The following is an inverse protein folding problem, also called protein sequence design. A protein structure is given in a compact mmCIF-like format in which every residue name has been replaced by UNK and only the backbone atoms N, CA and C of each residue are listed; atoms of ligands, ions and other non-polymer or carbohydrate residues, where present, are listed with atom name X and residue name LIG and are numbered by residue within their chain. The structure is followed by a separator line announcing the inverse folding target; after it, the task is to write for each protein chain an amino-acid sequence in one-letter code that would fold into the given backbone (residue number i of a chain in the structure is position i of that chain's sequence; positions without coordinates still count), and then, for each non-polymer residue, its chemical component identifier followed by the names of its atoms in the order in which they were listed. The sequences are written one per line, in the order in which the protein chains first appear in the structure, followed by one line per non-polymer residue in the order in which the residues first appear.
data_IF_932691008685
#
_entry.id   IF_932691008685
#
_cell.length_a   1.000
_cell.length_b   1.000
_cell.length_c   1.000
_cell.angle_alpha   90.00
_cell.angle_beta   90.00
_cell.angle_gamma   90.00
#
_symmetry.space_group_name_H-M   'P 1'
#
loop_
_entity.id
_entity.type
_entity.pdbx_description
1 polymer ?
#
# COMPACT_ATOMS: atom_id res chain seq x y z
N UNK A 1 28.83 8.06 14.89
CA UNK A 1 26.75 8.23 15.04
C UNK A 1 26.51 8.92 14.61
N UNK A 2 25.74 9.28 14.00
CA UNK A 2 24.49 10.41 13.12
C UNK A 2 24.02 10.03 14.02
N UNK A 3 22.79 11.30 14.47
CA UNK A 3 22.20 12.02 15.23
C UNK A 3 20.65 12.00 13.72
N UNK A 4 19.30 11.14 14.83
CA UNK A 4 18.30 11.30 13.83
C UNK A 4 18.01 12.66 12.93
N UNK A 5 18.59 13.68 13.50
CA UNK A 5 18.70 15.02 12.67
C UNK A 5 19.46 15.11 11.48
N UNK A 6 20.71 14.65 11.36
CA UNK A 6 21.68 14.42 10.38
C UNK A 6 20.90 13.71 9.77
N UNK A 7 20.56 12.64 9.59
CA UNK A 7 19.99 11.52 8.70
C UNK A 7 18.69 12.20 8.06
N UNK A 8 17.74 12.87 8.84
CA UNK A 8 16.42 13.55 7.95
C UNK A 8 17.12 14.58 6.62
N UNK A 9 18.54 15.43 7.74
CA UNK A 9 18.73 16.58 7.00
C UNK A 9 19.49 15.95 5.53
N UNK A 10 20.58 15.26 5.87
CA UNK A 10 21.34 14.31 4.46
C UNK A 10 20.15 13.62 3.58
N UNK A 11 18.66 12.93 4.14
CA UNK A 11 17.93 12.65 3.02
C UNK A 11 16.90 13.52 2.22
N UNK A 12 16.97 14.67 2.51
CA UNK A 12 15.80 15.51 2.09
C UNK A 12 17.28 16.57 1.50
N UNK A 13 18.44 16.55 1.62
CA UNK A 13 19.70 17.06 0.54
C UNK A 13 19.88 16.38 -1.27
N UNK A 14 19.79 14.88 -0.77
CA UNK A 14 20.14 14.33 -2.05
C UNK A 14 19.37 14.61 -2.93
N UNK A 15 19.84 14.33 -4.22
CA UNK A 15 19.48 14.60 -5.64
C UNK A 15 18.92 13.11 -6.03
N UNK A 16 19.63 11.98 -5.08
CA UNK A 16 19.35 10.88 -5.58
C UNK A 16 17.35 10.46 -5.03
N UNK A 17 16.96 9.81 -6.12
CA UNK A 17 15.86 9.38 -6.31
C UNK A 17 15.71 8.04 -4.98
N UNK A 18 14.42 7.46 -4.15
CA UNK A 18 14.40 6.23 -3.90
C UNK A 18 12.70 6.15 -3.87
N UNK A 19 12.98 4.42 -3.50
CA UNK A 19 11.08 3.93 -3.54
C UNK A 19 11.21 3.45 -1.72
N UNK A 20 10.38 4.07 -1.66
CA UNK A 20 9.36 4.06 -0.28
C UNK A 20 7.94 3.48 -0.27
N UNK A 21 8.04 2.37 0.03
CA UNK A 21 6.67 0.80 0.33
C UNK A 21 6.18 0.95 1.86
N UNK A 22 4.81 1.43 2.07
CA UNK A 22 4.06 1.05 3.61
C UNK A 22 3.07 0.25 3.13
N UNK A 23 3.16 -0.97 3.84
CA UNK A 23 2.72 -2.22 3.57
C UNK A 23 1.74 -2.61 4.82
N UNK A 24 0.79 -3.45 4.82
CA UNK A 24 0.14 -4.09 5.63
C UNK A 24 -1.16 -4.42 5.81
N UNK A 25 -1.99 -4.94 6.15
CA UNK A 25 -2.99 -5.55 6.16
C UNK A 25 -4.23 -4.56 5.97
N UNK A 26 -5.60 -4.54 5.52
CA UNK A 26 -6.20 -3.50 5.74
C UNK A 26 -6.40 -2.89 7.15
N UNK A 27 -6.76 -1.44 7.69
CA UNK A 27 -6.78 -0.85 8.86
C UNK A 27 -5.61 -0.88 9.67
N UNK A 28 -4.34 -1.00 8.83
CA UNK A 28 -3.36 -0.66 9.50
C UNK A 28 -2.79 0.61 9.22
N UNK A 29 -3.59 1.75 8.90
CA UNK A 29 -2.68 3.39 8.69
C UNK A 29 -2.32 3.56 7.45
N UNK A 30 -2.27 2.06 6.54
CA UNK A 30 -1.64 2.79 5.65
C UNK A 30 -1.12 3.75 4.89
N UNK A 31 -2.65 4.50 4.38
CA UNK A 31 -3.05 5.88 3.95
C UNK A 31 -2.73 6.47 4.61
N UNK A 32 -3.05 6.78 6.18
CA UNK A 32 -2.94 8.01 6.97
C UNK A 32 -1.13 8.05 7.08
N UNK A 33 -0.18 6.96 7.19
CA UNK A 33 0.91 7.24 7.36
C UNK A 33 1.29 7.99 5.62
N UNK A 34 0.80 7.76 4.86
CA UNK A 34 1.16 7.58 3.32
C UNK A 34 0.83 9.25 3.48
N UNK A 35 -0.45 9.73 3.62
CA UNK A 35 -0.40 11.13 3.91
C UNK A 35 0.29 12.14 4.82
N UNK A 36 0.66 11.43 5.93
CA UNK A 36 1.75 12.21 6.92
C UNK A 36 2.69 12.58 6.22
N UNK A 37 3.13 11.47 5.21
CA UNK A 37 4.56 11.89 4.73
C UNK A 37 4.35 12.99 4.00
N UNK A 38 3.35 12.72 2.80
CA UNK A 38 2.73 13.57 1.69
C UNK A 38 2.66 14.99 2.36
N UNK A 39 2.09 15.26 3.34
CA UNK A 39 1.91 16.38 4.26
C UNK A 39 3.35 17.37 4.82
N UNK A 40 4.27 16.44 5.38
CA UNK A 40 5.45 16.73 5.35
C UNK A 40 6.04 17.35 4.54
N UNK A 41 6.11 16.61 3.57
CA UNK A 41 6.76 17.00 2.26
C UNK A 41 6.52 18.69 1.39
N UNK A 42 5.19 18.64 1.41
CA UNK A 42 4.33 20.35 1.20
C UNK A 42 4.97 21.12 2.21
N UNK A 43 4.62 20.78 3.63
CA UNK A 43 5.87 21.85 4.19
C UNK A 43 7.07 22.39 3.80
N UNK A 44 7.87 21.31 3.33
CA UNK A 44 9.01 21.58 2.56
C UNK A 44 8.67 22.15 1.31
N UNK A 45 7.97 22.95 0.91
CA UNK A 45 7.23 23.20 -0.55
C UNK A 45 7.68 22.02 -1.76
N UNK A 46 7.76 21.01 -1.24
CA UNK A 46 8.23 19.74 -2.73
C UNK A 46 6.88 20.00 -3.48
N UNK A 47 7.20 20.03 -4.87
CA UNK A 47 6.19 19.33 -6.15
C UNK A 47 5.97 18.21 -5.63
N UNK A 48 4.84 17.57 -5.50
CA UNK A 48 3.84 16.86 -4.80
C UNK A 48 2.71 15.88 -6.17
N UNK A 49 3.10 14.67 -6.79
CA UNK A 49 1.59 14.20 -7.36
C UNK A 49 1.48 12.83 -6.64
N UNK A 50 -0.09 13.18 -6.54
CA UNK A 50 -0.63 11.82 -5.94
C UNK A 50 -1.44 11.31 -6.42
N UNK A 51 -1.17 9.65 -6.57
CA UNK A 51 -2.52 8.67 -7.31
C UNK A 51 -2.86 7.40 -6.96
N UNK A 52 -4.01 7.39 -6.88
CA UNK A 52 -5.07 6.39 -6.95
C UNK A 52 -5.20 5.54 -7.82
N UNK A 53 -5.62 4.24 -7.79
CA UNK A 53 -6.20 3.20 -8.71
C UNK A 53 -7.73 3.89 -8.82
N UNK A 54 -8.30 3.56 -10.22
CA UNK A 54 -9.34 3.96 -10.49
C UNK A 54 -10.09 2.23 -10.23
N UNK A 55 -10.84 2.08 -9.41
CA UNK A 55 -11.11 0.84 -8.94
C UNK A 55 -12.66 0.56 -9.99
N UNK A 56 -13.49 1.65 -9.59
CA UNK A 56 -15.10 2.11 -10.51
C UNK A 56 -15.03 3.42 -10.77
N UNK A 57 -15.30 3.52 -11.74
CA UNK A 57 -15.77 5.13 -12.15
C UNK A 57 -17.16 5.62 -11.19
N UNK A 58 -18.25 4.69 -10.44
CA UNK A 58 -19.08 5.24 -9.74
C UNK A 58 -18.84 5.68 -8.28
N UNK A 59 -17.35 5.79 -8.03
CA UNK A 59 -16.94 6.45 -6.85
C UNK A 59 -15.46 7.18 -6.96
N UNK A 60 -15.41 8.02 -8.04
CA UNK A 60 -14.46 8.78 -8.61
C UNK A 60 -14.59 10.04 -7.53
N UNK A 61 -13.74 9.86 -6.41
CA UNK A 61 -13.50 11.05 -5.66
C UNK A 61 -12.11 11.62 -6.18
N UNK A 62 -11.80 12.78 -6.64
CA UNK A 62 -10.30 12.99 -6.95
C UNK A 62 -9.66 13.30 -5.35
N UNK A 63 -9.83 12.73 -4.43
CA UNK A 63 -8.97 12.44 -3.05
C UNK A 63 -8.84 11.39 -2.10
N UNK A 64 -7.51 11.30 -1.95
CA UNK A 64 -6.87 10.37 -1.16
C UNK A 64 -8.08 10.60 0.36
N UNK A 65 -8.88 9.63 0.64
CA UNK A 65 -8.88 10.16 2.08
C UNK A 65 -9.10 9.05 2.34
N UNK A 66 -8.39 9.28 4.13
CA UNK A 66 -8.00 8.28 4.89
C UNK A 66 -9.29 8.55 6.04
N UNK A 67 -9.63 7.04 6.51
CA UNK A 67 -10.53 6.53 8.02
C UNK A 67 -10.76 8.05 8.50
N UNK A 68 -9.70 8.79 8.71
CA UNK A 68 -10.29 9.66 9.16
C UNK A 68 -10.19 11.19 8.92
N UNK A 69 -10.69 11.42 8.16
CA UNK A 69 -11.48 12.35 7.15
C UNK A 69 -9.82 13.24 6.33
N UNK A 70 -8.91 12.96 6.44
CA UNK A 70 -7.63 13.64 6.18
C UNK A 70 -7.70 13.70 4.45
N UNK A 71 -7.42 14.63 3.87
CA UNK A 71 -7.62 14.93 2.45
C UNK A 71 -6.72 14.88 1.92
N UNK A 72 -6.23 15.05 0.57
CA UNK A 72 -5.11 15.65 -0.38
C UNK A 72 -6.04 15.11 -2.07
N UNK A 73 -5.66 16.43 -2.53
CA UNK A 73 -6.07 15.86 -4.02
C UNK A 73 -5.56 14.76 -4.75
N UNK A 74 -6.18 13.99 -5.44
CA UNK A 74 -4.94 12.92 -6.62
C UNK A 74 -5.63 12.74 -7.46
N UNK A 75 -5.09 12.13 -8.34
CA UNK A 75 -5.28 11.45 -9.64
C UNK A 75 -5.99 10.27 -9.55
N UNK A 76 -6.87 10.28 -10.48
CA UNK A 76 -7.38 8.70 -10.30
C UNK A 76 -6.99 8.44 -11.63
N UNK A 77 -5.58 7.41 -11.86
CA UNK A 77 -5.32 6.56 -12.88
C UNK A 77 -5.78 5.15 -12.98
N UNK A 78 -5.87 4.55 -14.50
CA UNK A 78 -6.78 3.23 -14.69
C UNK A 78 -5.54 2.30 -15.01
N UNK A 79 -4.49 2.80 -15.64
CA UNK A 79 -3.35 1.90 -15.89
C UNK A 79 -2.16 2.81 -15.03
N UNK A 80 -0.92 1.74 -15.30
CA UNK A 80 0.10 2.33 -14.89
C UNK A 80 1.13 3.56 -15.51
N UNK A 81 0.76 3.53 -16.97
CA UNK A 81 1.39 4.38 -17.72
C UNK A 81 0.60 6.14 -17.66
N UNK A 82 -0.68 6.05 -17.06
CA UNK A 82 -1.04 7.42 -16.59
C UNK A 82 -0.44 8.30 -15.72
N UNK A 83 0.60 7.86 -14.81
CA UNK A 83 1.65 8.27 -14.16
C UNK A 83 2.35 9.59 -15.06
N UNK A 84 2.35 8.89 -16.25
CA UNK A 84 3.44 10.31 -16.70
C UNK A 84 2.62 11.26 -17.61
N UNK A 85 1.31 11.29 -17.42
CA UNK A 85 0.18 12.15 -18.32
C UNK A 85 0.43 13.68 -17.30
N UNK A 86 0.53 13.30 -15.52
CA UNK A 86 0.89 14.27 -14.64
C UNK A 86 2.38 14.21 -13.64
N UNK A 87 3.48 13.85 -14.36
CA UNK A 87 4.58 13.64 -13.59
C UNK A 87 5.12 14.87 -14.13
N UNK A 88 5.85 16.08 -14.32
CA UNK A 88 6.69 16.48 -14.75
C UNK A 88 8.53 16.42 -14.19
N UNK A 89 9.15 17.00 -15.14
CA UNK A 89 10.40 17.33 -14.79
C UNK A 89 10.75 18.02 -13.27
N UNK A 90 10.03 18.75 -12.94
CA UNK A 90 10.31 19.40 -11.52
C UNK A 90 8.82 19.00 -10.35
N UNK A 91 8.46 17.76 -10.92
CA UNK A 91 8.13 17.07 -9.65
C UNK A 91 8.82 16.23 -8.72
N UNK A 92 8.97 16.59 -7.72
CA UNK A 92 9.99 16.15 -6.53
C UNK A 92 9.70 14.85 -6.09
N UNK A 93 8.05 14.73 -6.03
CA UNK A 93 7.39 13.18 -4.82
C UNK A 93 6.33 12.93 -5.81
N UNK A 94 6.54 11.60 -6.04
CA UNK A 94 5.45 11.09 -6.52
C UNK A 94 4.54 9.73 -5.14
N UNK A 95 3.23 10.00 -5.18
CA UNK A 95 2.65 9.26 -4.10
C UNK A 95 1.47 8.34 -4.52
N UNK A 96 1.62 7.16 -3.97
CA UNK A 96 0.66 6.05 -4.95
C UNK A 96 -0.14 5.36 -3.76
N UNK A 97 -1.35 5.84 -3.71
CA UNK A 97 -2.26 4.86 -2.81
C UNK A 97 -2.94 3.62 -3.34
N UNK A 98 -2.53 2.06 -2.57
CA UNK A 98 -3.41 1.39 -3.18
C UNK A 98 -3.04 0.60 -4.48
N UNK A 99 -1.61 0.72 -4.36
CA UNK A 99 -0.82 0.00 -5.55
C UNK A 99 -0.98 -0.90 -6.49
N UNK A 100 -1.37 -1.98 -4.86
CA UNK A 100 -1.41 -3.08 -5.69
C UNK A 100 -3.01 -4.12 -6.90
N UNK A 101 -3.61 -2.64 -6.82
CA UNK A 101 -4.96 -2.95 -7.80
C UNK A 101 -4.05 -2.31 -9.40
N UNK A 102 -3.28 -1.53 -9.74
CA UNK A 102 -2.23 -1.10 -10.91
C UNK A 102 -1.92 -2.44 -11.49
N UNK A 103 -1.49 -2.35 -12.58
CA UNK A 103 -0.75 -3.46 -13.59
C UNK A 103 1.09 -3.49 -12.97
N UNK A 104 1.23 -4.50 -13.63
CA UNK A 104 2.79 -4.68 -13.20
C UNK A 104 4.05 -4.01 -13.48
N UNK A 105 3.54 -3.26 -14.57
CA UNK A 105 4.41 -2.28 -15.44
C UNK A 105 4.64 -1.09 -14.42
N UNK A 106 3.78 -1.00 -13.27
CA UNK A 106 3.93 0.02 -12.48
C UNK A 106 5.11 0.39 -11.65
N UNK A 107 6.42 -1.42 -11.60
CA UNK A 107 7.06 -1.44 -11.32
C UNK A 107 8.15 -0.98 -11.76
N UNK A 108 8.49 -1.30 -13.21
CA UNK A 108 9.61 -0.44 -14.15
C UNK A 108 9.39 1.37 -13.95
N UNK A 109 7.84 1.37 -14.34
CA UNK A 109 7.87 3.00 -13.95
C UNK A 109 8.12 3.41 -12.76
N UNK A 110 8.16 3.17 -11.38
CA UNK A 110 8.73 3.97 -10.34
C UNK A 110 9.91 3.61 -9.71
N UNK A 111 10.91 2.63 -10.09
CA UNK A 111 12.25 2.49 -10.80
C UNK A 111 12.76 3.74 -11.55
N UNK A 112 12.06 3.69 -12.60
CA UNK A 112 12.43 4.92 -13.91
C UNK A 112 12.60 5.78 -13.04
N UNK A 113 11.20 6.82 -12.18
CA UNK A 113 11.43 7.52 -11.53
C UNK A 113 11.94 7.80 -10.38
N UNK A 114 12.75 7.03 -9.86
CA UNK A 114 13.65 6.52 -8.65
C UNK A 114 14.79 7.24 -9.36
N UNK A 115 15.30 6.54 -10.41
CA UNK A 115 16.27 6.74 -11.17
C UNK A 115 16.34 7.94 -11.75
N UNK A 116 15.45 8.87 -12.29
CA UNK A 116 15.12 10.04 -12.47
C UNK A 116 15.35 11.25 -11.21
N UNK A 117 15.95 10.62 -10.08
CA UNK A 117 15.77 11.42 -8.88
C UNK A 117 14.55 11.99 -7.97
N UNK A 118 13.84 10.88 -8.34
CA UNK A 118 12.14 11.54 -7.53
C UNK A 118 12.29 10.59 -6.55
N UNK A 119 11.33 10.87 -5.59
CA UNK A 119 10.97 10.58 -4.33
C UNK A 119 9.71 9.34 -4.48
N UNK A 120 9.71 8.66 -4.35
CA UNK A 120 8.49 7.56 -4.72
C UNK A 120 7.80 7.13 -3.07
N UNK A 121 6.95 7.57 -3.19
CA UNK A 121 5.99 6.68 -1.94
C UNK A 121 5.12 6.15 -2.05
N UNK A 122 4.91 4.44 -1.83
CA UNK A 122 3.62 3.70 -2.37
C UNK A 122 3.04 3.15 -1.04
N UNK A 123 2.10 2.87 -1.14
CA UNK A 123 1.12 2.32 0.02
C UNK A 123 0.42 1.27 -0.75
N UNK A 124 0.17 0.11 0.05
CA UNK A 124 -0.62 -0.71 -0.39
C UNK A 124 -0.69 -2.41 0.36
N UNK A 125 -1.41 -3.53 -0.09
CA UNK A 125 -1.64 -4.29 0.36
C UNK A 125 -0.48 -5.33 0.72
N UNK A 126 0.59 -6.16 1.24
CA UNK A 126 1.25 -6.92 1.09
C UNK A 126 0.87 -8.71 0.78
N UNK A 127 -0.15 -8.64 1.45
CA UNK A 127 -1.06 -9.93 1.27
C UNK A 127 -2.68 -9.48 0.92
N UNK A 128 -2.90 -10.93 0.00
CA UNK A 128 -4.43 -10.85 -0.11
C UNK A 128 -5.45 -11.44 0.91
N UNK A 129 -6.53 -11.68 0.95
CA UNK A 129 -7.38 -11.82 1.97
C UNK A 129 -7.10 -13.84 2.34
N UNK A 130 -6.60 -14.56 1.46
CA UNK A 130 -5.68 -15.58 1.77
C UNK A 130 -4.14 -15.80 2.76
N UNK A 131 -3.93 -14.76 2.68
CA UNK A 131 -2.38 -14.48 3.14
C UNK A 131 -1.58 -14.79 2.51
N UNK A 132 -1.56 -14.90 1.09
CA UNK A 132 -0.93 -15.13 0.20
C UNK A 132 -0.34 -13.70 -0.52
N UNK A 133 1.28 -13.80 -0.86
CA UNK A 133 1.85 -12.64 -1.27
C UNK A 133 0.45 -11.97 -2.35
N UNK A 134 0.37 -10.64 -2.20
CA UNK A 134 -0.69 -9.70 -2.97
C UNK A 134 0.25 -9.40 -4.57
N UNK A 135 -0.13 -9.99 -5.75
CA UNK A 135 0.38 -10.07 -6.86
C UNK A 135 1.98 -9.59 -7.17
N UNK A 136 2.29 -7.91 -7.44
CA UNK A 136 3.94 -7.88 -7.38
C UNK A 136 4.44 -7.39 -6.13
N UNK A 137 3.79 -7.10 -5.48
CA UNK A 137 4.15 -6.72 -3.61
C UNK A 137 5.18 -6.68 -3.39
N UNK A 138 5.79 -8.56 -3.41
CA UNK A 138 6.63 -9.20 -3.06
C UNK A 138 8.29 -8.31 -3.54
N UNK A 139 7.76 -8.50 -5.13
CA UNK A 139 9.10 -7.76 -6.13
C UNK A 139 9.26 -6.20 -5.74
N UNK A 140 8.34 -5.64 -5.24
CA UNK A 140 8.21 -3.49 -5.04
C UNK A 140 8.87 -3.72 -3.53
N UNK A 141 8.62 -4.48 -2.73
CA UNK A 141 9.11 -4.59 -1.69
C UNK A 141 10.69 -5.19 -1.44
N UNK A 142 10.72 -5.86 -2.32
CA UNK A 142 12.11 -6.12 -2.16
C UNK A 142 13.16 -5.23 -3.09
N UNK A 143 12.98 -4.47 -4.30
CA UNK A 143 12.94 -3.32 -4.40
C UNK A 143 13.48 -2.29 -4.19
N UNK A 144 12.68 -1.47 -2.86
CA UNK A 144 12.42 -0.13 -2.36
C UNK A 144 13.86 -0.37 -1.32
N UNK A 145 14.37 0.96 -1.24
CA UNK A 145 15.26 1.48 -0.13
C UNK A 145 14.76 1.39 1.16
N UNK A 146 12.61 1.65 1.23
CA UNK A 146 12.39 1.75 2.40
C UNK A 146 11.41 1.02 2.78
N UNK A 147 11.07 0.09 3.43
CA UNK A 147 10.13 -0.65 3.44
C UNK A 147 9.12 -0.19 4.91
N UNK A 148 8.34 -0.04 5.42
CA UNK A 148 7.02 -0.05 6.62
C UNK A 148 6.28 -0.93 6.69
N UNK A 149 6.48 -1.93 7.41
CA UNK A 149 5.52 -2.80 7.12
C UNK A 149 4.33 -2.54 8.39
N UNK A 150 3.43 -2.28 8.61
CA UNK A 150 2.66 -1.24 9.51
C UNK A 150 1.45 -2.40 9.73
N UNK A 151 0.32 -2.71 11.06
CA UNK A 151 0.05 -3.96 11.88
C UNK A 151 -1.23 -2.95 11.95
N UNK A 152 -2.24 -3.47 12.00
CA UNK A 152 -3.59 -3.45 12.60
C UNK A 152 -3.79 -4.19 13.94
N UNK A 153 -4.92 -4.22 14.78
CA UNK A 153 -5.37 -4.75 15.93
C UNK A 153 -5.96 -5.58 15.71
N UNK A 154 -6.09 -6.57 16.00
CA UNK A 154 -6.61 -7.91 15.86
C UNK A 154 -8.34 -7.78 16.60
N UNK A 155 -9.39 -7.93 15.88
CA UNK A 155 -10.97 -7.74 16.67
C UNK A 155 -11.08 -8.89 17.28
N UNK A 156 -10.92 -10.15 16.89
CA UNK A 156 -11.14 -11.24 18.27
C UNK A 156 -10.14 -11.08 19.37
N UNK A 157 -8.51 -10.73 19.34
CA UNK A 157 -7.70 -11.12 20.55
C UNK A 157 -7.17 -9.97 20.48
N UNK A 158 -7.06 -8.11 19.91
CA UNK A 158 -6.29 -7.63 20.20
C UNK A 158 -5.05 -7.99 19.90
N UNK A 159 -4.39 -8.65 19.43
CA UNK A 159 -2.74 -8.97 19.29
C UNK A 159 -2.72 -8.08 17.79
N UNK A 160 -1.58 -7.78 17.72
CA UNK A 160 -1.27 -7.66 16.17
C UNK A 160 -1.45 -8.27 15.48
N UNK A 161 -2.28 -7.32 14.81
CA UNK A 161 -2.92 -7.89 13.45
C UNK A 161 -2.08 -7.59 11.75
N UNK A 162 -1.69 -8.98 10.92
CA UNK A 162 -1.23 -8.81 10.04
C UNK A 162 -1.77 -9.73 9.04
N UNK A 163 -2.70 -9.69 8.68
CA UNK A 163 -4.02 -10.22 8.18
C UNK A 163 -4.90 -9.43 7.81
N UNK A 164 -5.45 -10.02 6.74
CA UNK A 164 -6.90 -8.85 6.07
C UNK A 164 -8.13 -10.57 6.31
N UNK A 165 -8.70 -10.31 6.41
CA UNK A 165 -9.94 -11.53 6.76
C UNK A 165 -10.82 -11.13 6.00
N UNK A 166 -11.19 -11.98 5.17
CA UNK A 166 -12.62 -11.36 4.82
C UNK A 166 -13.65 -12.54 4.88
N UNK A 167 -14.70 -11.79 5.04
CA UNK A 167 -16.10 -12.47 5.41
C UNK A 167 -17.40 -12.22 4.26
N UNK A 168 -18.11 -13.47 3.99
CA UNK A 168 -18.68 -13.34 2.80
C UNK A 168 -20.28 -14.38 3.61
N UNK A 169 -21.09 -13.42 3.75
CA UNK A 169 -22.35 -14.18 4.18
C UNK A 169 -22.34 -14.47 5.39
N UNK A 170 -21.12 -13.53 6.78
CA UNK A 170 -20.84 -13.86 8.03
C UNK A 170 -19.87 -14.95 7.97
N UNK A 171 -19.37 -15.92 7.16
CA UNK A 171 -18.32 -16.93 7.60
C UNK A 171 -16.89 -16.40 6.44
N UNK A 172 -16.05 -16.98 6.57
CA UNK A 172 -14.43 -16.67 6.13
C UNK A 172 -14.87 -17.34 4.61
N UNK A 173 -14.49 -16.51 3.94
CA UNK A 173 -13.98 -16.59 2.52
C UNK A 173 -13.18 -17.73 2.24
N UNK A 174 -13.57 -18.38 1.11
CA UNK A 174 -12.86 -19.85 0.22
C UNK A 174 -12.26 -19.42 -0.12
N UNK A 175 -10.64 -20.32 -0.10
CA UNK A 175 -9.26 -20.28 -0.74
C UNK A 175 -9.72 -20.17 -2.20
N UNK A 176 -10.63 -20.66 -3.08
CA UNK A 176 -10.93 -20.30 -4.58
C UNK A 176 -11.72 -19.15 -5.18
N UNK A 177 -12.24 -18.07 -3.87
CA UNK A 177 -13.55 -17.27 -4.35
C UNK A 177 -12.14 -16.14 -4.58
N UNK A 178 -12.58 -15.63 -5.60
CA UNK A 178 -11.88 -14.34 -6.10
C UNK A 178 -11.15 -13.24 -4.96
N UNK A 179 -10.15 -12.78 -5.93
CA UNK A 179 -9.06 -12.07 -4.80
C UNK A 179 -9.89 -10.67 -4.65
N UNK A 180 -10.08 -9.93 -5.89
CA UNK A 180 -11.01 -8.32 -5.67
C UNK A 180 -12.48 -8.99 -5.97
N UNK A 181 -13.33 -8.27 -5.30
CA UNK A 181 -14.91 -8.77 -5.50
C UNK A 181 -15.20 -7.09 -5.37
N UNK A 182 -16.06 -6.76 -6.57
CA UNK A 182 -16.75 -5.60 -6.94
C UNK A 182 -18.03 -5.79 -6.72
N UNK A 183 -18.63 -5.09 -5.49
CA UNK A 183 -20.12 -5.22 -5.47
C UNK A 183 -20.93 -5.83 -4.88
N UNK A 184 -20.14 -7.17 -3.74
CA UNK A 184 -20.89 -7.82 -3.26
C UNK A 184 -20.71 -7.29 -1.53
N UNK A 185 -21.96 -8.07 -1.07
CA UNK A 185 -22.03 -7.59 0.77
C UNK A 185 -20.96 -8.17 1.00
N UNK A 186 -19.55 -7.80 1.15
CA UNK A 186 -18.62 -8.73 1.84
C UNK A 186 -18.02 -7.37 3.15
N UNK A 187 -17.24 -7.99 3.60
CA UNK A 187 -16.32 -7.42 5.42
C UNK A 187 -15.11 -7.87 5.43
N UNK A 188 -14.43 -6.65 5.56
CA UNK A 188 -13.27 -7.38 5.84
C UNK A 188 -13.28 -7.03 7.43
N UNK A 189 -12.01 -7.39 8.11
CA UNK A 189 -11.45 -7.72 9.42
C UNK A 189 -10.12 -7.57 9.55
N UNK A 190 -9.54 -6.28 10.23
CA UNK A 190 -8.16 -7.13 10.98
C UNK A 190 -7.83 -8.37 11.67
N UNK A 191 -7.02 -8.91 11.01
CA UNK A 191 -6.84 -10.49 12.10
C UNK A 191 -5.52 -10.83 12.39
N UNK A 192 -4.90 -11.78 13.47
CA UNK A 192 -3.75 -11.88 13.67
C UNK A 192 -3.46 -13.33 13.21
N UNK A 193 -2.28 -14.01 12.96
CA UNK A 193 -2.11 -14.88 12.30
C UNK A 193 -2.93 -16.54 13.04
N UNK A 194 -3.14 -15.88 14.08
CA UNK A 194 -3.81 -17.26 15.32
C UNK A 194 -5.53 -17.21 14.72
N UNK A 195 -5.84 -15.86 14.52
CA UNK A 195 -7.26 -15.99 14.23
C UNK A 195 -8.14 -15.73 12.93
N UNK A 196 -6.60 -15.36 12.09
CA UNK A 196 -7.34 -15.55 10.88
C UNK A 196 -7.67 -17.03 10.10
N UNK A 197 -8.75 -17.17 9.22
CA UNK A 197 -9.25 -18.03 9.00
C UNK A 197 -9.52 -18.42 7.56
N UNK A 198 -9.29 -19.30 6.39
CA UNK A 198 -9.47 -18.58 5.08
C UNK A 198 -9.94 -20.31 4.69
N UNK A 199 -11.36 -20.53 4.50
CA UNK A 199 -12.03 -21.89 4.49
C UNK A 199 -11.46 -22.45 3.30
N UNK A 200 -11.15 -23.76 3.65
CA UNK A 200 -10.51 -24.51 2.64
C UNK A 200 -8.91 -24.10 1.43
N UNK A 201 -8.49 -23.45 2.43
CA UNK A 201 -6.90 -23.42 2.15
C UNK A 201 -6.49 -24.89 2.16
N UNK A 202 -5.41 -24.86 1.59
CA UNK A 202 -4.84 -26.32 1.08
C UNK A 202 -3.91 -25.56 2.58
N UNK A 203 -3.45 -27.52 3.15
CA UNK A 203 -2.29 -27.64 4.05
C UNK A 203 -0.80 -27.19 3.74
N UNK A 204 -0.25 -25.95 3.68
CA UNK A 204 0.66 -26.25 2.80
C UNK A 204 2.20 -27.46 3.13
N UNK A 205 1.93 -27.67 4.77
CA UNK A 205 2.92 -28.15 5.01
C UNK A 205 2.29 -29.82 5.96
N UNK A 206 2.84 -30.91 6.07
CA UNK A 206 2.63 -32.00 6.68
C UNK A 206 3.13 -32.93 8.09
N UNK A 207 4.40 -32.16 7.82
CA UNK A 207 5.28 -32.39 9.00
C UNK A 207 4.93 -32.17 10.19
N UNK A 208 5.43 -33.48 11.15
CA UNK A 208 5.54 -33.08 12.79
C UNK A 208 6.67 -32.70 13.21
N UNK A 209 6.30 -31.45 13.81
CA UNK A 209 7.35 -30.89 14.73
C UNK A 209 7.50 -32.03 16.21
N UNK A 210 8.47 -32.79 16.10
CA UNK A 210 8.88 -33.34 17.23
C UNK A 210 10.26 -32.77 18.08
#
# INVERSE_FOLDING_TARGET
MYTIYEVIHVVLKQKEGWIEVICGPMFAGKTEELLRRVKRLEYAKANIVVFKPALDDRYATSEVVSHNQNRTESYNIHESHDVFKYVKKDTDVVAIDEIQFLDESILEIIEYLADEGKRVIVSGLDTDFRAEPFSFMPKLMAKAEIVTKLTAVCVKCGAPATRTQRIVDGKPAKYLDPIVLIGASESYEARCRHCHKVYRKPKPYQGNLR
#
